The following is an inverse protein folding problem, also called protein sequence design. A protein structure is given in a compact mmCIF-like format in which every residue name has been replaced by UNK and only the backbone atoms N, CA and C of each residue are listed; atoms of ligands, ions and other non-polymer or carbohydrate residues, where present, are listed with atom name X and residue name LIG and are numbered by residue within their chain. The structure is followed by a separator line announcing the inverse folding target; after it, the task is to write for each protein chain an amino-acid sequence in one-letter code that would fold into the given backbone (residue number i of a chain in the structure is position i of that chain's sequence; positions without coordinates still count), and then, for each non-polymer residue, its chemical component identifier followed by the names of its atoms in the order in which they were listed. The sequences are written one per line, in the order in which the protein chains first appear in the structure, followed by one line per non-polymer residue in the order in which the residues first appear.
data_IF_998330844663
#
_entry.id   IF_998330844663
#
_cell.length_a   1.000
_cell.length_b   1.000
_cell.length_c   1.000
_cell.angle_alpha   90.00
_cell.angle_beta   90.00
_cell.angle_gamma   90.00
#
_symmetry.space_group_name_H-M   'P 1'
#
loop_
_entity.id
_entity.type
_entity.pdbx_description
1 polymer ?
#
# COMPACT_ATOMS: atom_id res chain seq x y z
N UNK A 1 -10.68 -3.11 0.00
CA UNK A 1 -10.89 -1.38 0.23
C UNK A 1 -11.96 -1.63 1.14
N UNK A 2 -11.78 -0.96 2.34
CA UNK A 2 -12.86 -0.42 3.58
C UNK A 2 -12.96 0.57 3.62
N UNK A 3 -12.65 1.85 2.78
CA UNK A 3 -12.92 2.92 2.91
C UNK A 3 -14.34 3.33 3.04
N UNK A 4 -14.90 4.96 3.91
CA UNK A 4 -16.47 4.65 3.75
C UNK A 4 -16.92 4.81 1.82
N UNK A 5 -16.14 5.62 1.66
CA UNK A 5 -16.22 5.84 -0.54
C UNK A 5 -16.44 5.04 -1.11
N UNK A 6 -15.68 3.84 -0.69
CA UNK A 6 -15.96 2.73 -1.46
C UNK A 6 -16.68 1.74 -0.83
N UNK A 7 -17.13 1.64 0.10
CA UNK A 7 -18.21 0.87 0.44
C UNK A 7 -19.61 1.36 0.08
N UNK A 8 -19.70 2.84 0.12
CA UNK A 8 -20.77 3.63 -0.49
C UNK A 8 -21.18 2.91 -1.75
N UNK A 9 -19.83 2.38 -2.65
CA UNK A 9 -20.78 2.03 -3.97
C UNK A 9 -21.10 0.88 -3.86
N UNK A 10 -21.75 0.17 -2.65
CA UNK A 10 -21.71 -1.39 -2.78
C UNK A 10 -23.27 -0.97 -1.44
N UNK A 11 -23.53 0.24 -1.22
CA UNK A 11 -24.79 0.79 -0.15
C UNK A 11 -24.34 0.42 1.09
N UNK A 12 -22.82 0.10 1.65
CA UNK A 12 -22.50 -0.67 2.75
C UNK A 12 -21.54 0.63 3.23
N UNK A 13 -21.74 1.61 3.40
CA UNK A 13 -20.94 2.66 4.15
C UNK A 13 -21.35 2.71 5.48
N UNK A 14 -22.48 2.85 5.80
CA UNK A 14 -23.24 2.84 6.83
C UNK A 14 -22.56 1.72 8.35
N UNK A 15 -21.78 0.57 7.36
CA UNK A 15 -21.38 -0.91 8.15
C UNK A 15 -19.84 -0.40 7.93
N UNK A 16 -18.98 0.63 7.63
CA UNK A 16 -17.91 0.78 7.04
C UNK A 16 -16.84 0.04 8.74
N UNK A 17 -17.37 0.57 9.92
CA UNK A 17 -16.54 0.49 10.79
C UNK A 17 -16.74 -1.71 11.17
N UNK A 18 -17.53 -1.87 11.15
CA UNK A 18 -18.24 -3.38 11.43
C UNK A 18 -17.52 -4.26 10.50
N UNK A 19 -17.20 -3.97 8.77
CA UNK A 19 -16.41 -4.49 8.32
C UNK A 19 -15.32 -4.41 8.27
N UNK A 20 -14.34 -3.48 8.57
CA UNK A 20 -13.21 -3.20 8.91
C UNK A 20 -12.56 -4.30 10.15
N UNK A 21 -13.74 -4.09 11.49
CA UNK A 21 -13.29 -5.13 12.30
C UNK A 21 -13.23 -6.59 12.68
N UNK A 22 -14.53 -6.81 11.82
CA UNK A 22 -14.54 -8.32 10.77
C UNK A 22 -13.48 -9.07 10.17
N UNK A 23 -12.61 -8.15 9.54
CA UNK A 23 -11.73 -8.28 8.86
C UNK A 23 -10.50 -8.70 9.67
N UNK A 24 -10.17 -7.42 10.76
CA UNK A 24 -9.24 -7.96 11.54
C UNK A 24 -9.10 -9.11 12.65
N UNK A 25 -10.69 -9.04 12.98
CA UNK A 25 -11.12 -9.92 13.79
C UNK A 25 -10.66 -11.70 12.66
N UNK A 26 -10.88 -11.52 11.43
CA UNK A 26 -11.03 -13.41 10.85
C UNK A 26 -9.54 -13.21 10.68
N UNK A 27 -8.70 -12.53 10.36
CA UNK A 27 -7.02 -12.11 10.00
C UNK A 27 -6.43 -13.35 11.46
N UNK A 28 -6.89 -12.15 12.43
CA UNK A 28 -6.27 -13.46 14.00
C UNK A 28 -6.84 -14.29 14.39
N UNK A 29 -8.34 -14.79 13.91
CA UNK A 29 -8.49 -15.60 13.89
C UNK A 29 -7.73 -17.17 13.05
N UNK A 30 -7.48 -16.38 12.28
CA UNK A 30 -6.31 -17.79 11.30
C UNK A 30 -5.19 -17.42 11.37
N UNK A 31 -4.33 -16.61 12.06
CA UNK A 31 -2.80 -16.26 12.64
C UNK A 31 -2.65 -16.91 13.55
N UNK A 32 -3.03 -16.29 14.94
CA UNK A 32 -3.33 -16.42 16.10
C UNK A 32 -1.81 -15.55 16.47
N UNK A 33 -0.88 -16.30 17.26
CA UNK A 33 -0.09 -15.28 17.93
C UNK A 33 1.34 -15.79 16.99
N UNK A 34 0.74 -16.20 15.55
CA UNK A 34 1.76 -17.31 14.90
C UNK A 34 2.58 -15.43 14.11
N UNK A 35 1.50 -15.03 13.58
CA UNK A 35 1.81 -13.62 12.88
C UNK A 35 1.26 -12.20 13.52
N UNK A 36 2.21 -11.12 12.67
CA UNK A 36 1.68 -9.81 12.59
C UNK A 36 -0.24 -9.60 12.13
N UNK A 37 -0.98 -9.30 12.52
CA UNK A 37 -2.02 -8.72 11.44
C UNK A 37 -1.82 -7.31 11.03
N UNK A 38 -1.79 -7.26 9.51
CA UNK A 38 -1.31 -5.87 8.99
C UNK A 38 -3.02 -5.41 8.27
N UNK A 39 -3.39 -4.52 8.42
CA UNK A 39 -4.61 -4.11 7.81
C UNK A 39 -4.32 -3.22 6.68
N UNK A 40 -4.54 -3.90 5.48
CA UNK A 40 -4.53 -2.98 4.24
C UNK A 40 -5.56 -2.20 3.88
N UNK A 41 -4.98 -0.64 3.71
CA UNK A 41 -5.67 0.86 3.19
C UNK A 41 -5.13 1.21 1.94
N UNK A 42 -5.96 0.63 0.68
CA UNK A 42 -6.16 1.45 -0.19
C UNK A 42 -6.63 2.53 -0.26
N UNK A 43 -6.26 3.35 -2.00
CA UNK A 43 -6.85 4.32 -2.12
C UNK A 43 -8.65 4.31 -1.91
N UNK A 44 -9.42 5.12 -1.80
CA UNK A 44 -10.80 5.79 -1.37
C UNK A 44 -10.99 5.44 -2.58
N UNK A 45 -10.75 5.46 -3.97
CA UNK A 45 -11.48 5.46 -5.41
C UNK A 45 -12.35 7.05 -5.79
N UNK A 46 -11.27 7.83 -4.93
CA UNK A 46 -11.98 9.65 -5.41
C UNK A 46 -10.73 10.24 -5.15
N UNK A 47 -11.18 11.50 -6.41
CA UNK A 47 -10.03 12.21 -6.33
C UNK A 47 -10.20 13.75 -6.07
N UNK A 48 -8.72 13.90 -5.28
CA UNK A 48 -8.92 15.16 -4.65
C UNK A 48 -9.03 16.55 -5.89
N UNK A 49 -9.64 17.41 -5.19
CA UNK A 49 -9.78 18.57 -5.91
C UNK A 49 -7.66 19.10 -6.23
N UNK A 50 -7.90 19.49 -7.28
CA UNK A 50 -8.64 20.34 -8.45
C UNK A 50 -8.86 19.07 -9.15
N UNK A 51 -8.45 17.75 -8.78
CA UNK A 51 -8.53 16.77 -10.50
C UNK A 51 -9.84 15.96 -10.39
N UNK A 52 -10.09 16.13 -9.16
CA UNK A 52 -11.59 15.47 -8.49
C UNK A 52 -12.62 16.99 -7.68
N UNK A 53 -13.51 16.01 -7.02
CA UNK A 53 -14.30 16.99 -6.63
C UNK A 53 -14.65 16.72 -5.10
N UNK A 54 -13.50 15.55 -4.81
CA UNK A 54 -13.31 15.44 -2.79
C UNK A 54 -12.72 16.31 -1.93
N UNK A 55 -13.37 16.91 -1.24
CA UNK A 55 -12.72 18.06 -0.23
C UNK A 55 -11.41 17.21 0.48
N UNK A 56 -10.18 17.16 0.93
CA UNK A 56 -9.55 17.04 1.74
C UNK A 56 -9.83 16.51 3.05
N UNK A 57 -10.74 16.99 3.74
CA UNK A 57 -11.16 16.67 5.08
C UNK A 57 -11.66 15.57 4.64
N UNK A 58 -13.05 15.33 4.07
CA UNK A 58 -13.79 14.53 3.95
C UNK A 58 -13.05 13.44 3.28
N UNK A 59 -11.76 13.41 2.80
CA UNK A 59 -10.94 12.20 2.37
C UNK A 59 -10.19 12.03 4.05
N UNK A 60 -9.39 12.87 4.32
CA UNK A 60 -8.80 12.83 5.65
C UNK A 60 -10.00 11.62 6.77
N UNK A 61 -11.31 12.24 6.92
CA UNK A 61 -12.37 11.94 7.64
C UNK A 61 -12.45 9.95 7.74
N UNK A 62 -12.95 10.21 6.12
CA UNK A 62 -12.63 8.62 5.56
C UNK A 62 -11.59 7.47 6.56
N UNK A 63 -10.45 8.74 6.15
CA UNK A 63 -9.06 7.67 6.50
C UNK A 63 -9.05 7.33 7.85
N UNK A 64 -9.88 8.12 8.77
CA UNK A 64 -9.73 8.58 9.92
C UNK A 64 -10.69 7.23 10.71
N UNK A 65 -12.44 7.60 10.39
CA UNK A 65 -12.79 6.28 10.57
C UNK A 65 -12.66 4.49 10.01
N UNK A 66 -12.03 4.81 9.32
CA UNK A 66 -11.28 3.55 9.08
C UNK A 66 -10.40 2.69 10.00
N UNK A 67 -9.31 3.98 10.01
CA UNK A 67 -8.19 3.49 11.20
C UNK A 67 -8.83 3.09 12.50
N UNK A 68 -9.57 3.92 12.54
CA UNK A 68 -10.02 3.87 14.18
C UNK A 68 -10.65 2.96 14.26
N UNK A 69 -11.64 1.89 13.37
CA UNK A 69 -11.84 0.63 13.58
C UNK A 69 -11.11 -0.52 13.76
N UNK A 70 -9.82 0.11 12.67
CA UNK A 70 -8.88 -1.33 12.50
C UNK A 70 -8.11 -1.25 13.53
N UNK A 71 -7.75 0.21 14.08
CA UNK A 71 -6.72 -0.02 15.71
C UNK A 71 -7.94 -1.01 16.71
N UNK A 72 -8.97 -0.11 16.88
CA UNK A 72 -10.25 -0.72 18.29
C UNK A 72 -9.65 -2.10 17.70
N UNK A 73 -9.81 -2.69 16.69
CA UNK A 73 -9.97 -4.18 16.69
C UNK A 73 -8.24 -4.88 16.79
N UNK A 74 -7.41 -4.32 17.33
CA UNK A 74 -5.92 -5.26 17.61
C UNK A 74 -5.56 -5.46 16.14
N UNK A 75 -5.52 -4.80 15.27
CA UNK A 75 -4.01 -4.68 13.89
C UNK A 75 -2.69 -4.26 15.07
N UNK A 76 -2.08 -4.99 14.15
CA UNK A 76 -0.68 -4.62 14.56
C UNK A 76 0.20 -3.64 14.04
N UNK A 77 -0.19 -3.66 12.55
CA UNK A 77 0.36 -2.52 11.70
C UNK A 77 -0.67 -2.28 10.72
N UNK A 78 -0.65 -0.83 10.07
CA UNK A 78 -1.33 -0.16 9.27
C UNK A 78 -0.15 -0.55 8.13
N UNK A 79 -0.90 -1.04 6.78
CA UNK A 79 -0.40 -0.94 5.57
C UNK A 79 -0.71 -0.14 4.13
N UNK A 80 -1.14 1.60 4.19
CA UNK A 80 -1.23 1.87 3.04
C UNK A 80 -0.26 1.70 2.11
N UNK A 81 -1.68 1.23 0.68
CA UNK A 81 -0.82 0.59 -0.09
C UNK A 81 -1.38 0.97 -1.49
N UNK A 82 -0.56 0.73 -2.69
CA UNK A 82 -1.32 1.06 -4.22
C UNK A 82 -1.86 2.60 -3.95
N UNK A 83 -0.93 3.30 -3.14
CA UNK A 83 -1.15 4.43 -3.53
C UNK A 83 -0.78 5.10 -4.65
N UNK A 84 -1.26 6.00 -5.48
CA UNK A 84 -0.59 6.53 -6.38
C UNK A 84 -1.07 8.41 -6.59
N UNK A 85 -1.57 9.16 -5.84
CA UNK A 85 -1.75 10.17 -5.46
C UNK A 85 -1.16 10.39 -4.11
N UNK A 86 -0.07 11.52 -4.21
CA UNK A 86 0.57 11.56 -2.92
C UNK A 86 -0.31 12.45 -1.92
N UNK A 87 -0.62 12.76 -2.51
CA UNK A 87 -1.79 13.88 -1.37
C UNK A 87 -2.64 12.90 -0.89
N UNK A 88 -3.64 11.98 -1.25
CA UNK A 88 -4.14 11.34 -0.63
C UNK A 88 -3.33 10.19 0.49
N UNK A 89 -2.19 9.91 -0.25
CA UNK A 89 -1.19 9.12 0.64
C UNK A 89 -0.87 9.47 1.99
N UNK A 90 -0.44 10.77 1.63
CA UNK A 90 0.18 11.67 3.15
C UNK A 90 -1.79 11.76 4.08
N UNK A 91 -2.31 12.14 3.37
CA UNK A 91 -4.02 12.06 4.43
C UNK A 91 -4.25 10.85 5.22
N UNK A 92 -3.54 9.53 4.80
CA UNK A 92 -4.24 8.35 4.86
C UNK A 92 -2.99 7.97 6.42
N UNK A 93 -1.84 8.54 6.15
CA UNK A 93 -0.78 7.90 7.03
C UNK A 93 -0.75 9.16 8.09
N UNK A 94 -1.17 10.29 8.49
CA UNK A 94 -1.82 11.29 8.94
C UNK A 94 -2.87 10.66 9.50
N UNK A 95 -3.82 10.44 9.37
CA UNK A 95 -4.87 9.93 9.82
C UNK A 95 -4.70 8.86 10.72
N UNK A 96 -3.91 7.58 10.33
CA UNK A 96 -3.16 6.57 10.97
C UNK A 96 -2.42 6.94 12.17
N UNK A 97 -1.31 7.88 11.68
CA UNK A 97 -0.59 8.05 12.95
C UNK A 97 -1.65 8.77 14.22
N UNK A 98 -2.40 10.09 13.88
CA UNK A 98 -3.11 10.45 14.58
C UNK A 98 -4.38 9.79 15.42
N UNK A 99 -4.51 8.68 15.09
CA UNK A 99 -5.65 8.03 15.50
C UNK A 99 -5.07 7.02 16.26
N UNK A 100 -3.92 6.57 16.05
CA UNK A 100 -2.95 5.24 17.05
C UNK A 100 -1.55 5.62 16.66
N UNK A 101 -0.90 6.38 17.26
CA UNK A 101 0.44 6.74 17.47
C UNK A 101 1.54 5.47 17.46
N UNK A 102 1.06 4.82 18.41
CA UNK A 102 1.76 3.47 18.59
C UNK A 102 1.46 2.28 17.44
N UNK A 103 0.81 2.64 16.90
CA UNK A 103 0.69 1.62 15.93
C UNK A 103 1.36 2.12 14.49
N UNK A 104 2.74 0.93 14.18
CA UNK A 104 3.53 1.38 13.06
C UNK A 104 2.70 1.71 11.44
N UNK A 105 3.49 2.52 10.87
CA UNK A 105 2.60 2.81 9.43
C UNK A 105 3.51 2.39 8.55
N UNK A 106 3.07 1.69 7.44
CA UNK A 106 4.13 1.38 6.54
C UNK A 106 3.04 2.21 5.21
N UNK A 107 3.63 2.87 4.25
CA UNK A 107 3.27 3.44 3.43
C UNK A 107 3.68 3.11 1.93
N UNK A 108 3.28 2.16 0.76
CA UNK A 108 3.48 2.51 -0.11
C UNK A 108 2.63 2.83 -1.37
N UNK A 109 3.68 3.24 -2.71
CA UNK A 109 2.90 3.76 -3.49
C UNK A 109 2.93 2.95 -4.80
N UNK A 110 2.47 3.03 -5.97
CA UNK A 110 2.66 2.02 -7.15
C UNK A 110 3.10 3.41 -8.67
N UNK A 111 4.31 2.89 -8.63
CA UNK A 111 5.34 3.54 -9.83
C UNK A 111 4.64 2.78 -10.91
N UNK A 112 5.12 3.36 -12.45
CA UNK A 112 5.38 2.72 -13.66
C UNK A 112 6.48 3.59 -14.32
N UNK A 113 7.05 2.34 -15.32
CA UNK A 113 8.77 3.26 -15.84
C UNK A 113 8.08 3.99 -16.51
N UNK A 114 8.76 5.14 -17.05
CA UNK A 114 8.72 6.29 -18.14
C UNK A 114 10.15 6.81 -18.40
N UNK A 115 10.53 7.06 -19.98
CA UNK A 115 11.54 7.84 -20.41
C UNK A 115 12.39 8.52 -19.07
N UNK A 116 11.40 8.89 -18.51
CA UNK A 116 12.40 10.11 -17.29
C UNK A 116 12.58 9.52 -15.98
N UNK A 117 12.20 8.23 -15.87
CA UNK A 117 12.60 7.39 -14.73
C UNK A 117 10.76 6.98 -13.89
N UNK A 118 10.99 6.39 -12.89
CA UNK A 118 9.84 6.34 -12.13
C UNK A 118 8.68 7.06 -11.93
N UNK A 119 7.62 7.05 -12.04
CA UNK A 119 6.48 8.14 -11.53
C UNK A 119 5.18 7.27 -11.04
N UNK A 120 4.16 7.70 -10.48
CA UNK A 120 2.93 7.16 -10.18
C UNK A 120 2.19 7.81 -11.35
N UNK A 121 1.23 7.29 -11.24
CA UNK A 121 0.01 7.62 -12.92
C UNK A 121 -0.55 9.02 -12.42
N UNK A 122 -0.04 9.93 -11.33
CA UNK A 122 -0.49 11.55 -11.14
C UNK A 122 0.81 11.98 -11.30
N UNK A 123 2.18 11.66 -11.81
CA UNK A 123 3.03 12.20 -12.08
C UNK A 123 4.14 12.25 -10.80
N UNK A 124 3.82 11.85 -9.86
CA UNK A 124 4.81 11.94 -8.44
C UNK A 124 6.38 10.61 -8.73
N UNK A 125 7.24 11.49 -8.34
CA UNK A 125 8.30 11.12 -8.82
C UNK A 125 8.48 9.83 -7.20
N UNK A 126 9.58 8.92 -7.38
CA UNK A 126 9.82 8.14 -6.05
C UNK A 126 10.68 9.01 -5.18
N UNK A 127 11.42 10.18 -5.58
CA UNK A 127 11.59 10.94 -4.42
C UNK A 127 11.07 11.73 -4.06
N UNK A 128 9.69 13.00 -4.47
CA UNK A 128 8.61 12.96 -3.94
C UNK A 128 7.67 12.53 -3.42
N UNK A 129 7.86 11.25 -3.82
CA UNK A 129 7.06 9.78 -2.95
C UNK A 129 7.70 9.65 -1.03
N UNK A 130 8.84 9.43 -1.61
CA UNK A 130 9.73 9.07 -0.10
C UNK A 130 9.92 10.46 0.96
N UNK A 131 9.94 11.34 0.33
CA UNK A 131 9.69 12.59 0.49
C UNK A 131 8.23 12.97 1.55
N UNK A 132 7.53 12.99 1.30
CA UNK A 132 6.33 13.12 1.31
C UNK A 132 5.76 12.36 2.40
N UNK A 133 6.03 10.47 2.30
CA UNK A 133 5.29 9.54 2.54
C UNK A 133 6.26 10.06 4.29
N UNK A 134 7.42 10.04 4.69
CA UNK A 134 8.52 10.50 5.49
C UNK A 134 7.53 11.80 6.41
N UNK A 135 7.62 13.03 5.83
CA UNK A 135 7.50 14.17 6.14
C UNK A 135 5.84 13.74 7.11
N UNK A 136 4.68 12.97 6.23
CA UNK A 136 3.46 12.18 6.79
C UNK A 136 3.42 11.35 7.93
N UNK A 137 4.52 11.27 8.05
CA UNK A 137 4.85 10.80 9.50
C UNK A 137 5.21 8.55 9.50
N UNK A 138 5.12 8.32 8.19
CA UNK A 138 5.26 7.17 7.57
C UNK A 138 6.45 6.24 8.44
N UNK A 139 6.66 5.63 8.87
CA UNK A 139 7.67 4.42 9.88
C UNK A 139 8.60 3.61 8.85
N UNK A 140 7.75 3.25 7.83
CA UNK A 140 8.12 2.65 6.47
C UNK A 140 7.74 3.03 5.05
N UNK A 141 8.75 3.20 4.02
CA UNK A 141 8.22 3.30 2.97
C UNK A 141 8.55 2.86 1.90
N UNK A 142 7.88 2.69 0.21
CA UNK A 142 8.29 1.63 -0.48
C UNK A 142 7.36 1.60 -1.90
N UNK A 143 7.01 0.67 -2.57
CA UNK A 143 6.62 0.06 -3.46
C UNK A 143 5.89 -0.95 -3.47
N UNK A 144 4.64 -1.01 -3.95
CA UNK A 144 3.80 -2.03 -4.50
C UNK A 144 3.07 -2.04 -5.45
N UNK A 145 2.51 -3.44 -6.09
CA UNK A 145 1.81 -3.34 -7.57
C UNK A 145 2.38 -2.85 -8.56
N UNK A 146 1.83 -3.16 -9.87
CA UNK A 146 1.86 -2.38 -11.03
C UNK A 146 3.55 -2.16 -11.39
N UNK A 147 4.27 -3.75 -11.14
CA UNK A 147 5.52 -4.47 -11.85
C UNK A 147 5.83 -5.76 -11.58
N UNK A 148 6.81 -5.93 -12.31
CA UNK A 148 7.17 -7.47 -11.68
C UNK A 148 8.45 -7.29 -11.22
N UNK A 149 9.59 -8.15 -10.53
CA UNK A 149 10.55 -8.08 -9.71
C UNK A 149 11.32 -7.71 -9.74
N UNK A 150 11.80 -7.79 -10.91
CA UNK A 150 12.88 -6.99 -11.59
C UNK A 150 12.54 -5.37 -11.60
N UNK A 151 11.59 -5.44 -12.25
CA UNK A 151 11.38 -3.31 -12.06
C UNK A 151 11.24 -3.09 -11.01
N UNK A 152 10.82 -3.91 -9.66
CA UNK A 152 10.82 -3.23 -7.88
C UNK A 152 12.27 -3.53 -7.85
N UNK A 153 13.16 -4.12 -8.49
CA UNK A 153 14.62 -4.33 -7.86
C UNK A 153 15.38 -2.69 -7.96
N UNK A 154 14.74 -2.14 -9.30
CA UNK A 154 15.45 -0.77 -9.36
C UNK A 154 14.33 0.51 -9.30
N UNK A 155 13.30 0.07 -8.85
CA UNK A 155 12.37 0.77 -7.71
C UNK A 155 13.11 1.18 -6.38
N UNK A 156 13.76 -0.24 -5.64
CA UNK A 156 14.08 0.00 -4.48
C UNK A 156 15.37 1.14 -4.91
N UNK A 157 16.12 0.56 -5.31
CA UNK A 157 17.57 1.05 -6.03
C UNK A 157 17.30 2.64 -5.48
N UNK A 158 16.34 3.37 -6.40
CA UNK A 158 15.96 4.50 -6.56
C UNK A 158 15.29 5.08 -5.60
N UNK A 159 14.66 3.88 -4.55
CA UNK A 159 13.92 4.87 -3.07
C UNK A 159 15.13 5.05 -2.17
N UNK A 160 16.00 3.91 -2.14
CA UNK A 160 17.56 3.93 -1.52
C UNK A 160 17.98 5.35 -1.76
N UNK A 161 18.16 5.90 -2.34
CA UNK A 161 18.84 7.22 -3.09
C UNK A 161 18.15 8.36 -2.25
N UNK A 162 16.81 8.54 -2.09
CA UNK A 162 15.70 8.85 -1.13
C UNK A 162 15.54 9.09 0.05
N UNK A 163 15.84 8.35 0.92
CA UNK A 163 15.46 8.18 2.21
C UNK A 163 16.31 6.92 2.87
N UNK A 164 16.25 7.07 4.20
CA UNK A 164 16.79 6.27 5.53
C UNK A 164 15.53 5.14 5.98
N UNK A 165 14.32 5.77 5.81
CA UNK A 165 13.37 4.91 6.27
C UNK A 165 13.36 3.12 6.02
N UNK A 166 13.21 2.43 6.80
CA UNK A 166 13.19 0.67 6.38
C UNK A 166 12.18 0.88 5.15
N UNK A 167 12.19 0.08 4.17
CA UNK A 167 11.64 -0.27 2.87
C UNK A 167 10.90 -1.30 2.76
N UNK A 168 9.70 -1.37 2.11
CA UNK A 168 8.71 -2.15 2.01
C UNK A 168 8.73 -2.65 0.51
N UNK A 169 9.12 -3.90 -0.33
CA UNK A 169 8.30 -3.99 -1.60
C UNK A 169 8.12 -5.27 -1.55
N UNK A 170 6.32 -5.18 -2.74
CA UNK A 170 5.86 -6.07 -2.49
C UNK A 170 5.30 -5.97 -4.36
N UNK A 171 6.09 -7.08 -5.23
CA UNK A 171 5.95 -7.41 -6.25
C UNK A 171 5.30 -8.07 -6.42
N UNK A 172 4.39 -7.88 -8.02
CA UNK A 172 3.92 -8.94 -8.65
C UNK A 172 4.23 -10.05 -9.03
N UNK A 173 3.68 -11.21 -9.39
CA UNK A 173 4.26 -12.11 -10.02
C UNK A 173 4.28 -11.73 -11.63
N UNK A 174 4.96 -10.88 -12.03
CA UNK A 174 5.31 -10.04 -13.20
C UNK A 174 3.91 -9.51 -14.11
N UNK A 175 3.34 -9.15 -14.76
CA UNK A 175 2.60 -8.15 -15.08
C UNK A 175 1.67 -9.09 -16.14
N UNK A 176 0.45 -9.12 -15.53
CA UNK A 176 -0.87 -10.23 -16.10
C UNK A 176 -0.83 -10.21 -17.46
N UNK A 177 -0.45 -11.22 -17.96
CA UNK A 177 -1.26 -11.58 -19.68
C UNK A 177 -2.32 -12.43 -19.89
N UNK A 178 -3.55 -11.83 -20.77
CA UNK A 178 -4.70 -12.88 -20.63
C UNK A 178 -4.61 -13.87 -21.31
N UNK A 179 -4.82 -15.13 -20.90
CA UNK A 179 -4.85 -16.42 -21.91
C UNK A 179 -6.36 -17.28 -21.63
N UNK A 180 -6.89 -17.39 -22.66
CA UNK A 180 -8.23 -17.37 -22.99
C UNK A 180 -9.03 -17.19 -21.90
N UNK A 181 -9.19 -16.09 -21.80
CA UNK A 181 -10.04 -15.09 -20.79
C UNK A 181 -9.73 -15.28 -19.45
N UNK A 182 -8.14 -15.52 -18.87
CA UNK A 182 -8.04 -15.70 -17.63
C UNK A 182 -6.59 -15.21 -17.79
N UNK A 183 -6.50 -14.18 -16.58
CA UNK A 183 -5.51 -13.47 -16.09
C UNK A 183 -4.27 -14.42 -15.88
N UNK A 184 -3.23 -14.60 -16.37
CA UNK A 184 -2.09 -15.54 -15.80
C UNK A 184 -1.03 -14.54 -15.57
N UNK A 185 -0.51 -14.86 -14.74
CA UNK A 185 0.94 -14.17 -14.03
C UNK A 185 2.01 -14.54 -14.72
N UNK A 186 2.87 -14.59 -15.29
CA UNK A 186 4.40 -15.18 -15.90
C UNK A 186 5.49 -15.47 -14.74
N UNK A 187 5.44 -14.97 -13.51
CA UNK A 187 6.75 -15.09 -12.92
C UNK A 187 6.46 -16.43 -11.77
N UNK A 188 7.84 -17.04 -11.73
CA UNK A 188 7.51 -18.05 -10.86
C UNK A 188 7.71 -17.55 -9.58
N UNK A 189 7.26 -18.59 -7.96
CA UNK A 189 7.94 -18.63 -6.68
C UNK A 189 9.69 -18.77 -7.35
N UNK A 190 10.50 -19.36 -8.08
CA UNK A 190 11.58 -19.49 -8.64
C UNK A 190 12.22 -18.00 -8.61
N UNK A 191 11.61 -17.57 -9.96
CA UNK A 191 12.23 -16.27 -10.75
C UNK A 191 12.04 -15.45 -9.49
N UNK A 192 11.16 -15.46 -8.78
CA UNK A 192 11.23 -14.08 -7.24
C UNK A 192 11.70 -14.45 -6.06
N UNK A 193 11.92 -15.71 -5.89
CA UNK A 193 13.39 -16.17 -4.93
C UNK A 193 15.00 -15.54 -5.46
N UNK A 194 14.64 -16.18 -6.74
CA UNK A 194 16.04 -15.39 -7.56
C UNK A 194 16.22 -14.15 -7.12
N UNK A 195 15.47 -12.99 -7.07
CA UNK A 195 15.54 -11.67 -6.97
C UNK A 195 15.75 -11.19 -5.95
N UNK A 196 15.80 -12.33 -4.99
CA UNK A 196 15.64 -11.55 -3.15
C UNK A 196 17.10 -10.90 -2.86
N UNK A 197 17.90 -11.76 -3.35
CA UNK A 197 19.54 -11.40 -3.25
C UNK A 197 19.75 -9.61 -3.79
N UNK A 198 19.09 -9.52 -5.02
CA UNK A 198 18.82 -7.85 -5.06
C UNK A 198 18.36 -7.03 -4.70
N UNK A 199 17.10 -7.04 -4.12
CA UNK A 199 16.34 -6.61 -3.03
C UNK A 199 16.94 -6.30 -2.17
N UNK A 200 17.79 -7.44 -1.14
CA UNK A 200 18.52 -6.96 0.08
C UNK A 200 19.60 -6.39 -0.23
N UNK A 201 20.28 -6.62 -1.60
CA UNK A 201 21.47 -5.45 -1.87
C UNK A 201 21.09 -3.92 -2.43
N UNK A 202 19.67 -3.50 -2.34
CA UNK A 202 19.10 -2.47 -2.80
C UNK A 202 18.75 -2.01 -0.65
N UNK A 203 19.13 -2.77 -0.14
CA UNK A 203 18.95 -2.32 1.56
C UNK A 203 16.93 -2.33 1.56
N UNK A 204 16.31 -3.02 1.50
CA UNK A 204 15.06 -3.86 1.44
C UNK A 204 15.14 -4.23 2.94
N UNK A 205 13.96 -4.34 3.71
CA UNK A 205 14.31 -4.50 4.91
C UNK A 205 13.11 -5.38 5.20
N UNK A 206 11.39 -5.63 4.41
CA UNK A 206 10.60 -6.05 4.67
C UNK A 206 10.36 -6.37 2.80
N UNK A 207 9.65 -7.65 2.53
CA UNK A 207 9.38 -8.18 1.12
C UNK A 207 7.97 -9.13 1.68
N UNK A 208 7.75 -8.41 0.53
CA UNK A 208 6.33 -9.56 -0.03
C UNK A 208 5.59 -10.01 -1.12
N UNK A 209 4.53 -10.50 -1.35
CA UNK A 209 4.28 -11.08 -2.89
C UNK A 209 2.88 -9.99 -2.63
N UNK A 210 2.79 -9.37 -4.14
CA UNK A 210 1.33 -8.78 -4.66
C UNK A 210 0.27 -9.92 -5.97
N UNK A 211 0.01 -9.09 -6.44
CA UNK A 211 -0.97 -9.62 -7.64
C UNK A 211 0.02 -10.91 -8.47
N UNK A 212 -0.62 -11.84 -8.17
CA UNK A 212 -0.66 -13.37 -8.97
C UNK A 212 0.24 -14.15 -8.01
N UNK A 213 1.04 -13.80 -6.68
CA UNK A 213 1.38 -14.88 -5.74
C UNK A 213 0.94 -15.63 -4.98
N UNK A 214 1.46 -16.54 -4.40
CA UNK A 214 0.99 -17.33 -3.78
C UNK A 214 1.49 -18.13 -2.35
N UNK A 215 1.38 -18.42 -1.31
CA UNK A 215 2.59 -18.66 -0.40
C UNK A 215 3.69 -19.81 -1.25
#
# INVERSE_FOLDING_TARGET
RGTQPTLAEFGLDARTEEINRAAVLAVRRAVGDRAYASASIGPCGKMLKPYGDTDPQAMYDSFRRQTAALAAAGVDVFCIETMFDLAEAKLAVQSAKETAPAIPVLATMTFSPTPRGFFTIMGTSIQKAAAGLQEAGADVVGSNCGNSTELMVQIAAEFRRHTTLPMLIQSNAGLPVMKNGVAVYPETPELMAGKVAELVAADVNILGGGCGTTP
#
